data_IF_075392033881
#
_entry.id   IF_075392033881
#
_cell.length_a   1.000
_cell.length_b   1.000
_cell.length_c   1.000
_cell.angle_alpha   90.00
_cell.angle_beta   90.00
_cell.angle_gamma   90.00
#
_symmetry.space_group_name_H-M   'P 1'
#
loop_
_entity.id
_entity.type
_entity.pdbx_description
1 polymer ?
#
# COMPACT_ATOMS: atom_id res chain seq x y z
N UNK A 1 31.66 41.86 -12.98
CA UNK A 1 31.81 40.71 -11.27
C UNK A 1 31.89 39.49 -12.17
N UNK A 2 32.38 38.49 -12.30
CA UNK A 2 32.38 37.13 -12.44
C UNK A 2 30.71 36.74 -11.84
N UNK A 3 29.78 36.54 -12.58
CA UNK A 3 28.47 36.07 -11.89
C UNK A 3 29.13 34.61 -11.11
N UNK A 4 28.68 34.21 -10.44
CA UNK A 4 28.82 33.10 -9.07
C UNK A 4 28.45 31.69 -9.83
N UNK A 5 29.45 30.90 -9.82
CA UNK A 5 28.74 29.67 -11.16
C UNK A 5 27.69 28.70 -9.77
N UNK A 6 27.87 28.96 -8.99
CA UNK A 6 26.69 28.42 -8.17
C UNK A 6 25.17 29.26 -8.57
N UNK A 7 25.06 30.63 -8.72
CA UNK A 7 24.08 31.35 -8.78
C UNK A 7 23.59 30.91 -10.61
N UNK A 8 24.65 31.12 -11.89
CA UNK A 8 24.35 30.75 -12.74
C UNK A 8 23.68 29.20 -12.86
N UNK A 9 24.37 28.32 -12.29
CA UNK A 9 23.71 26.92 -12.46
C UNK A 9 21.92 26.71 -11.58
N UNK A 10 22.28 27.35 -10.60
CA UNK A 10 20.62 27.32 -10.11
C UNK A 10 19.42 28.70 -10.61
N UNK A 11 19.96 29.04 -11.80
CA UNK A 11 19.49 29.98 -12.80
C UNK A 11 18.69 28.97 -13.72
N UNK A 12 20.08 28.35 -14.25
CA UNK A 12 19.71 27.17 -15.80
C UNK A 12 18.77 26.60 -15.32
N UNK A 13 18.72 25.83 -13.97
CA UNK A 13 17.57 24.73 -13.24
C UNK A 13 16.64 25.43 -12.79
N UNK A 14 16.21 26.41 -12.46
CA UNK A 14 14.92 27.01 -12.12
C UNK A 14 13.70 27.68 -13.54
N UNK A 15 14.90 28.03 -14.38
CA UNK A 15 14.65 28.37 -15.86
C UNK A 15 14.04 26.82 -16.09
N UNK A 16 14.49 25.45 -16.06
CA UNK A 16 14.03 24.65 -16.87
C UNK A 16 12.92 24.23 -15.85
N UNK A 17 12.84 24.60 -14.47
CA UNK A 17 11.97 23.92 -13.76
C UNK A 17 10.39 24.79 -14.27
N UNK A 18 10.48 26.29 -14.48
CA UNK A 18 9.75 27.08 -14.86
C UNK A 18 9.08 26.52 -16.41
N UNK A 19 9.71 25.83 -17.41
CA UNK A 19 9.32 25.41 -18.54
C UNK A 19 8.80 24.20 -18.62
N UNK A 20 9.67 23.48 -17.50
CA UNK A 20 8.56 21.68 -16.72
C UNK A 20 7.08 22.04 -16.33
N UNK A 21 7.05 23.14 -15.21
CA UNK A 21 5.86 23.49 -15.18
C UNK A 21 4.63 23.98 -15.99
N UNK A 22 5.17 24.44 -16.95
CA UNK A 22 4.22 24.96 -18.37
C UNK A 22 3.85 23.87 -18.61
N UNK A 23 4.74 22.46 -19.00
CA UNK A 23 4.32 21.13 -19.50
C UNK A 23 3.76 20.29 -19.18
N UNK A 24 3.64 20.36 -17.90
CA UNK A 24 3.30 19.64 -16.74
C UNK A 24 1.48 19.18 -17.09
N UNK A 25 1.31 20.16 -17.78
CA UNK A 25 -0.20 19.85 -17.33
C UNK A 25 -1.04 18.96 -18.55
N UNK A 26 0.05 18.87 -19.35
CA UNK A 26 -0.60 17.61 -20.26
C UNK A 26 -0.63 16.44 -19.32
N UNK A 27 -1.57 15.55 -19.97
CA UNK A 27 -2.26 14.26 -18.95
C UNK A 27 -1.31 13.09 -19.14
N UNK A 28 -0.93 12.83 -19.98
CA UNK A 28 0.33 12.17 -19.75
C UNK A 28 1.71 12.55 -18.89
N UNK A 29 2.27 13.89 -18.91
CA UNK A 29 3.44 14.08 -18.18
C UNK A 29 2.61 14.66 -16.60
N UNK A 30 0.91 15.04 -16.46
CA UNK A 30 0.73 14.99 -15.08
C UNK A 30 1.23 13.47 -14.44
N UNK A 31 0.66 12.33 -15.17
CA UNK A 31 0.62 10.85 -14.54
C UNK A 31 1.92 10.62 -14.23
N UNK A 32 2.91 11.09 -15.31
CA UNK A 32 4.22 10.55 -15.06
C UNK A 32 4.94 11.36 -13.94
N UNK A 33 4.38 12.10 -13.74
CA UNK A 33 5.07 13.55 -12.59
C UNK A 33 4.61 13.07 -10.92
N UNK A 34 3.24 12.57 -11.19
CA UNK A 34 2.33 11.71 -10.12
C UNK A 34 2.91 10.42 -9.45
N UNK A 35 3.43 9.70 -10.32
CA UNK A 35 4.03 8.15 -10.38
C UNK A 35 5.47 8.66 -9.72
N UNK A 36 6.33 9.42 -10.37
CA UNK A 36 7.34 9.90 -9.45
C UNK A 36 7.24 10.37 -8.29
N UNK A 37 5.84 11.39 -8.14
CA UNK A 37 5.99 11.57 -6.69
C UNK A 37 5.27 10.59 -5.67
N UNK A 38 4.86 9.37 -6.14
CA UNK A 38 4.66 8.50 -4.88
C UNK A 38 5.86 7.79 -4.80
N UNK A 39 7.31 8.15 -5.54
CA UNK A 39 8.37 7.16 -5.32
C UNK A 39 9.45 7.93 -4.29
N UNK A 40 8.77 9.30 -4.84
CA UNK A 40 10.16 10.49 -4.25
C UNK A 40 8.95 11.46 -3.34
N UNK A 41 7.76 11.08 -2.39
CA UNK A 41 7.28 11.84 -1.77
C UNK A 41 8.02 12.76 -0.47
N UNK A 42 8.67 12.57 -0.26
CA UNK A 42 9.59 12.91 0.84
C UNK A 42 10.41 14.03 0.05
N UNK A 43 10.65 14.28 -1.09
CA UNK A 43 11.44 15.31 -1.60
C UNK A 43 10.40 16.53 -2.16
N UNK A 44 10.94 18.09 -1.87
CA UNK A 44 10.08 18.87 -2.44
C UNK A 44 8.97 18.86 -3.71
N UNK A 45 8.67 19.52 -4.39
CA UNK A 45 7.75 19.46 -5.31
C UNK A 45 8.99 19.98 -6.29
N UNK A 46 9.42 21.39 -6.66
CA UNK A 46 10.55 21.30 -7.13
C UNK A 46 11.57 20.23 -7.85
N UNK A 47 12.18 19.29 -6.74
CA UNK A 47 13.13 18.71 -6.78
C UNK A 47 12.34 17.26 -7.15
N UNK A 48 10.95 17.08 -7.33
CA UNK A 48 10.29 15.81 -7.65
C UNK A 48 10.11 15.97 -9.23
N UNK A 49 10.11 17.41 -9.71
CA UNK A 49 9.67 17.65 -11.04
C UNK A 49 10.81 17.76 -12.11
N UNK A 50 12.31 17.78 -10.67
CA UNK A 50 13.55 17.94 -11.36
C UNK A 50 13.89 16.09 -11.80
N UNK A 51 13.58 15.68 -10.84
CA UNK A 51 13.53 14.10 -10.48
C UNK A 51 13.28 13.49 -12.41
N UNK A 52 11.14 13.50 -12.24
CA UNK A 52 10.80 13.28 -13.14
C UNK A 52 10.95 13.77 -14.96
N UNK A 53 11.89 15.26 -14.77
CA UNK A 53 12.08 15.42 -16.22
C UNK A 53 13.70 15.03 -16.82
N UNK A 54 14.04 14.37 -15.64
CA UNK A 54 16.07 13.62 -15.88
C UNK A 54 15.88 12.40 -16.13
N UNK A 55 15.19 11.98 -15.35
CA UNK A 55 15.02 10.46 -15.33
C UNK A 55 13.42 9.79 -14.70
N UNK A 56 12.56 9.38 -15.50
CA UNK A 56 11.87 9.56 -15.12
C UNK A 56 10.76 7.90 -14.38
N UNK A 57 12.29 7.00 -14.90
CA UNK A 57 12.13 5.45 -14.45
C UNK A 57 13.16 5.49 -13.51
N UNK A 58 13.73 6.77 -12.40
CA UNK A 58 14.14 6.64 -11.31
C UNK A 58 13.20 6.07 -10.07
N UNK A 59 13.71 5.30 -9.23
CA UNK A 59 12.88 4.59 -8.18
C UNK A 59 13.83 4.92 -6.92
N UNK A 60 15.11 5.09 -6.44
CA UNK A 60 15.46 5.86 -5.51
C UNK A 60 17.02 6.35 -5.67
N UNK A 61 17.02 7.68 -5.44
CA UNK A 61 18.09 8.56 -5.30
C UNK A 61 18.60 9.07 -4.30
N UNK A 62 20.27 9.07 -4.71
CA UNK A 62 20.94 9.59 -3.27
C UNK A 62 22.13 9.74 -3.99
N UNK A 63 22.95 10.76 -2.78
CA UNK A 63 24.24 11.89 -3.20
C UNK A 63 25.07 10.72 -3.57
N UNK A 64 26.19 10.83 -4.38
CA UNK A 64 27.21 10.42 -4.79
C UNK A 64 27.92 9.49 -3.20
N UNK A 65 28.16 10.66 -2.36
CA UNK A 65 29.15 9.84 -0.89
C UNK A 65 27.94 9.20 0.02
N UNK A 66 26.45 9.30 -0.48
CA UNK A 66 25.90 8.65 0.44
C UNK A 66 25.79 7.15 -0.11
N UNK A 67 25.55 7.14 -1.24
CA UNK A 67 25.68 6.03 -2.22
C UNK A 67 26.76 5.17 -1.34
N UNK A 68 28.10 5.56 -1.07
CA UNK A 68 28.89 4.81 -0.83
C UNK A 68 28.98 4.69 0.79
N UNK A 69 28.92 5.68 1.36
CA UNK A 69 28.81 5.31 3.18
C UNK A 69 27.93 4.65 3.56
N UNK A 70 26.89 4.83 3.48
CA UNK A 70 25.40 4.43 3.73
C UNK A 70 24.69 3.57 3.24
N UNK A 71 24.97 3.02 1.57
CA UNK A 71 24.84 2.01 1.18
C UNK A 71 25.54 0.66 0.50
N UNK A 72 26.68 1.21 0.83
CA UNK A 72 27.80 0.33 0.32
C UNK A 72 27.60 0.04 -0.88
N UNK A 73 27.43 1.12 -2.04
CA UNK A 73 27.06 1.19 -3.79
C UNK A 73 28.26 2.20 -3.76
N UNK A 74 28.22 1.93 -4.89
CA UNK A 74 29.59 2.76 -5.97
C UNK A 74 28.65 3.14 -7.09
N UNK A 75 28.91 4.73 -7.30
CA UNK A 75 28.05 5.02 -8.62
C UNK A 75 28.77 4.83 -9.99
N UNK A 76 28.59 3.89 -10.81
CA UNK A 76 29.11 3.78 -12.25
C UNK A 76 29.51 4.35 -12.75
N UNK A 77 31.30 4.19 -12.87
CA UNK A 77 31.93 4.77 -14.33
C UNK A 77 30.86 5.60 -15.41
N UNK A 78 30.59 6.93 -15.54
CA UNK A 78 30.09 7.59 -16.87
C UNK A 78 28.69 8.16 -16.59
N UNK A 79 28.13 7.80 -15.62
CA UNK A 79 27.07 8.15 -15.23
C UNK A 79 26.93 9.56 -14.96
N UNK A 80 25.16 10.08 -15.64
CA UNK A 80 25.04 11.53 -15.18
C UNK A 80 24.37 11.33 -14.18
N UNK A 81 24.44 12.44 -12.92
CA UNK A 81 23.63 12.48 -11.68
C UNK A 81 22.53 13.34 -12.78
N UNK A 82 21.69 13.18 -11.36
CA UNK A 82 20.24 13.75 -11.53
C UNK A 82 20.28 15.17 -11.00
N UNK A 83 20.13 16.47 -11.87
CA UNK A 83 20.51 17.74 -10.80
C UNK A 83 19.28 17.96 -9.98
N UNK A 84 19.53 18.28 -8.60
CA UNK A 84 18.09 18.92 -7.79
C UNK A 84 19.01 19.87 -7.28
N UNK A 85 18.00 20.75 -6.04
CA UNK A 85 18.27 22.08 -5.61
C UNK A 85 18.34 21.59 -3.90
N UNK A 86 19.81 21.64 -3.61
CA UNK A 86 19.48 21.28 -1.82
C UNK A 86 19.91 22.41 -1.32
N UNK A 87 19.26 22.96 0.13
CA UNK A 87 19.70 24.42 0.80
C UNK A 87 21.14 24.26 1.12
N UNK A 88 20.93 25.32 1.14
CA UNK A 88 22.66 26.07 1.16
C UNK A 88 22.75 27.70 2.16
N UNK A 89 21.85 27.73 3.37
CA UNK A 89 21.70 28.63 4.17
C UNK A 89 23.10 29.02 4.12
N UNK A 90 23.45 30.53 4.64
CA UNK A 90 24.36 31.46 4.39
C UNK A 90 24.13 32.41 5.70
N UNK A 91 25.26 32.81 6.43
CA UNK A 91 25.11 33.93 7.44
C UNK A 91 24.95 35.30 6.39
N UNK A 92 24.96 36.05 7.11
CA UNK A 92 25.19 37.24 6.50
C UNK A 92 24.88 38.91 7.91
N UNK A 93 25.66 39.61 7.75
CA UNK A 93 25.42 40.29 8.75
C UNK A 93 24.59 42.11 8.35
N UNK A 94 23.47 41.73 8.96
CA UNK A 94 22.72 42.76 8.69
C UNK A 94 22.70 44.05 9.89
N UNK A 95 22.76 45.34 9.58
CA UNK A 95 22.63 46.80 10.43
C UNK A 95 20.81 46.48 10.87
N UNK A 96 20.55 46.90 11.84
CA UNK A 96 19.27 46.73 12.67
C UNK A 96 19.01 47.88 13.40
N UNK A 97 17.84 48.67 13.73
CA UNK A 97 17.89 49.10 15.08
C UNK A 97 17.87 48.47 16.14
N UNK A 98 18.72 49.01 17.40
CA UNK A 98 18.76 48.53 18.35
C UNK A 98 17.55 48.38 19.56
N UNK A 99 16.76 47.33 19.41
CA UNK A 99 15.32 47.72 20.10
C UNK A 99 15.78 47.74 22.01
N UNK A 100 15.10 48.32 22.78
CA UNK A 100 15.24 48.52 23.96
C UNK A 100 14.58 47.13 24.59
N UNK A 101 15.04 46.12 25.60
CA UNK A 101 14.09 44.88 25.26
C UNK A 101 12.73 44.88 25.92
N UNK A 102 13.22 46.27 27.50
CA UNK A 102 11.90 46.55 27.98
C UNK A 102 10.50 47.68 27.67
N UNK A 103 10.76 48.59 27.07
CA UNK A 103 10.19 49.44 26.31
C UNK A 103 9.88 48.99 24.55
N UNK A 104 10.47 48.46 24.20
CA UNK A 104 10.10 47.57 22.51
C UNK A 104 10.62 48.60 21.58
N UNK A 105 10.81 50.00 22.08
CA UNK A 105 11.39 51.21 21.18
C UNK A 105 12.75 51.02 21.31
N UNK A 106 13.32 51.25 19.67
CA UNK A 106 14.33 52.14 19.68
C UNK A 106 15.30 52.75 20.28
N UNK A 107 16.53 52.09 20.43
CA UNK A 107 17.57 52.76 21.54
C UNK A 107 17.80 54.16 20.78
N UNK A 108 17.95 55.45 21.55
CA UNK A 108 18.28 56.70 20.95
C UNK A 108 19.30 57.10 21.56
N UNK A 109 20.60 57.17 20.48
CA UNK A 109 22.07 57.59 20.81
C UNK A 109 22.25 59.31 21.68
N UNK A 110 23.19 59.50 22.34
CA UNK A 110 23.06 60.63 22.90
C UNK A 110 23.25 61.77 22.15
N UNK A 111 23.46 61.35 20.57
CA UNK A 111 23.16 62.67 19.26
C UNK A 111 21.65 62.56 18.17
N UNK A 112 20.78 62.27 19.31
CA UNK A 112 19.50 62.11 18.90
C UNK A 112 19.25 60.95 17.93
N UNK A 113 20.28 60.19 17.28
CA UNK A 113 19.95 59.08 16.36
C UNK A 113 19.74 57.73 16.94
N UNK A 114 18.87 56.88 16.28
CA UNK A 114 18.69 55.70 16.45
C UNK A 114 20.26 54.77 16.67
N UNK A 115 20.19 54.31 17.43
CA UNK A 115 21.47 52.97 17.72
C UNK A 115 21.26 52.15 16.83
N UNK A 116 22.16 51.73 16.44
CA UNK A 116 22.09 50.18 15.20
C UNK A 116 23.24 49.08 15.89
N UNK A 117 22.85 48.02 15.81
CA UNK A 117 23.16 46.91 16.10
C UNK A 117 23.87 46.17 14.80
N UNK A 118 24.50 45.24 14.57
CA UNK A 118 24.83 44.18 13.87
C UNK A 118 24.75 43.02 13.82
N UNK A 119 23.29 42.51 13.71
CA UNK A 119 23.00 40.87 13.61
C UNK A 119 23.55 39.88 12.79
N UNK A 120 23.69 38.99 13.03
CA UNK A 120 24.17 37.79 12.40
C UNK A 120 22.41 37.31 11.67
N UNK A 121 22.23 36.95 10.56
CA UNK A 121 21.44 36.77 9.96
C UNK A 121 21.22 35.62 9.01
N UNK A 122 20.82 34.36 9.14
CA UNK A 122 20.80 33.81 8.33
C UNK A 122 19.80 33.41 7.30
N UNK A 123 20.00 33.69 6.00
CA UNK A 123 19.86 33.83 4.47
C UNK A 123 19.56 32.54 3.78
N UNK A 124 18.06 32.34 3.50
CA UNK A 124 17.98 31.04 2.77
C UNK A 124 18.72 31.09 1.40
N UNK A 125 19.50 30.36 1.24
CA UNK A 125 19.82 29.99 -0.31
C UNK A 125 19.78 28.77 -0.23
N UNK A 126 20.30 27.99 -2.19
CA UNK A 126 20.26 26.75 -2.63
C UNK A 126 21.08 26.45 -3.10
N UNK A 127 21.74 25.23 -3.73
CA UNK A 127 22.87 25.29 -4.59
C UNK A 127 22.65 23.92 -5.51
N UNK A 128 22.78 23.85 -6.76
CA UNK A 128 22.71 22.99 -6.91
C UNK A 128 23.53 21.60 -6.81
N UNK A 129 22.90 20.41 -6.59
CA UNK A 129 23.91 19.08 -6.29
C UNK A 129 23.45 17.73 -7.21
N UNK A 130 24.18 16.79 -7.53
CA UNK A 130 24.15 15.54 -8.42
C UNK A 130 23.25 14.46 -6.97
N UNK A 131 22.42 14.04 -7.78
CA UNK A 131 22.07 12.58 -7.03
C UNK A 131 21.72 11.86 -8.29
N UNK A 132 22.10 10.61 -7.95
CA UNK A 132 22.16 9.32 -8.87
C UNK A 132 21.30 8.27 -8.15
N UNK A 133 20.29 7.28 -9.64
CA UNK A 133 19.00 6.56 -9.04
C UNK A 133 20.07 5.33 -8.77
N UNK A 134 19.43 4.22 -8.11
CA UNK A 134 19.76 3.05 -8.09
C UNK A 134 20.59 2.56 -8.73
N UNK A 135 19.58 2.61 -10.09
CA UNK A 135 20.21 1.81 -11.23
C UNK A 135 21.35 2.20 -12.24
N UNK A 136 21.85 3.33 -11.45
CA UNK A 136 23.08 4.36 -11.93
C UNK A 136 24.17 3.57 -10.68
N UNK A 137 23.86 2.55 -10.03
CA UNK A 137 25.23 2.17 -8.70
C UNK A 137 25.65 0.49 -8.64
N UNK A 138 26.13 0.33 -8.48
CA UNK A 138 26.86 -1.04 -8.43
C UNK A 138 27.15 -1.28 -6.74
N UNK A 139 26.95 -2.43 -6.28
CA UNK A 139 27.74 -3.05 -4.99
C UNK A 139 26.34 -3.91 -4.23
N UNK A 140 26.24 -3.55 -3.11
CA UNK A 140 25.35 -4.64 -2.13
C UNK A 140 23.96 -3.88 -2.58
N UNK A 141 23.23 -5.34 -2.56
CA UNK A 141 21.31 -4.97 -3.32
C UNK A 141 20.90 -3.83 -1.76
N UNK A 142 20.25 -3.47 -1.51
CA UNK A 142 19.45 -2.40 -0.93
C UNK A 142 18.18 -3.36 -0.15
N UNK A 143 18.38 -3.10 1.28
CA UNK A 143 17.64 -4.14 1.31
C UNK A 143 15.91 -3.78 1.25
N UNK A 144 14.97 -4.47 1.37
CA UNK A 144 13.70 -4.17 0.56
C UNK A 144 13.20 -3.08 1.82
N UNK A 145 13.29 -1.91 1.11
CA UNK A 145 13.07 -0.68 2.05
C UNK A 145 11.09 -0.43 1.35
N UNK A 146 10.93 -1.11 0.46
CA UNK A 146 9.67 -1.43 -0.07
C UNK A 146 8.83 -2.46 0.71
N UNK A 147 7.90 -1.63 1.67
CA UNK A 147 6.52 -2.70 2.18
C UNK A 147 6.41 -3.46 0.84
N UNK A 148 6.32 -4.89 0.94
CA UNK A 148 5.96 -5.66 -0.52
C UNK A 148 4.74 -4.79 -0.92
N UNK A 149 4.76 -5.20 -2.46
CA UNK A 149 3.60 -4.60 -3.40
C UNK A 149 3.08 -5.41 -2.99
N UNK A 150 1.08 -4.55 -2.42
CA UNK A 150 0.41 -5.38 -2.12
C UNK A 150 0.18 -6.13 -3.07
N UNK A 151 0.47 -7.17 -3.63
CA UNK A 151 0.22 -8.19 -4.36
C UNK A 151 -0.75 -8.47 -4.26
N UNK A 152 -2.16 -8.38 -4.72
CA UNK A 152 -3.47 -8.73 -4.32
C UNK A 152 -3.62 -9.85 -3.88
N UNK A 153 -2.99 -10.24 -2.59
CA UNK A 153 -3.33 -11.31 -1.77
C UNK A 153 -4.99 -10.59 -0.52
N UNK A 154 -5.72 -11.30 -0.70
CA UNK A 154 -6.45 -11.07 0.88
C UNK A 154 -5.70 -11.10 2.48
N UNK A 155 -4.95 -11.72 2.30
CA UNK A 155 -4.29 -11.36 3.90
C UNK A 155 -3.77 -10.19 4.18
N UNK A 156 -3.36 -9.36 3.13
CA UNK A 156 -2.56 -7.59 3.70
C UNK A 156 -3.74 -7.16 3.12
N UNK A 157 -4.83 -7.18 2.35
CA UNK A 157 -5.78 -6.48 2.20
C UNK A 157 -6.79 -5.85 3.30
N UNK A 158 -6.73 -6.67 4.35
CA UNK A 158 -7.60 -6.72 5.81
C UNK A 158 -6.30 -5.45 6.48
N UNK A 159 -5.27 -6.28 6.77
CA UNK A 159 -4.08 -4.96 7.46
C UNK A 159 -4.10 -3.67 6.85
N UNK A 160 -4.56 -3.48 5.19
CA UNK A 160 -3.79 -2.21 4.85
C UNK A 160 -5.45 -1.52 4.85
N UNK A 161 -6.30 -2.30 5.08
CA UNK A 161 -7.89 -1.13 4.93
C UNK A 161 -8.03 -0.96 6.40
N UNK A 162 -7.36 -1.65 7.33
CA UNK A 162 -7.35 -0.87 8.82
C UNK A 162 -6.60 0.02 8.76
N UNK A 163 -5.28 0.06 8.00
CA UNK A 163 -4.19 1.21 8.44
C UNK A 163 -4.83 2.44 7.93
N UNK A 164 -5.82 2.06 6.58
CA UNK A 164 -6.55 3.47 6.07
C UNK A 164 -7.32 3.49 6.87
N UNK A 165 -8.56 3.03 7.84
CA UNK A 165 -9.24 3.62 8.42
C UNK A 165 -8.85 4.09 9.63
N UNK A 166 -8.06 3.86 10.57
CA UNK A 166 -6.75 4.32 11.35
C UNK A 166 -6.51 5.91 10.74
N UNK A 167 -5.56 5.77 9.36
CA UNK A 167 -5.43 7.13 9.33
C UNK A 167 -6.41 8.32 8.87
N UNK A 168 -7.40 7.72 8.61
CA UNK A 168 -8.89 8.58 8.18
C UNK A 168 -9.30 9.55 9.28
N UNK A 169 -9.31 10.69 9.09
CA UNK A 169 -9.63 11.74 9.94
C UNK A 169 -10.71 11.62 10.35
N UNK A 170 -11.77 10.76 9.89
CA UNK A 170 -13.34 10.75 9.94
C UNK A 170 -13.80 8.85 9.99
N UNK A 171 -14.38 8.63 10.46
CA UNK A 171 -15.26 7.20 10.33
C UNK A 171 -15.10 7.00 8.77
N UNK A 172 -15.47 5.70 9.04
CA UNK A 172 -15.48 4.95 7.22
C UNK A 172 -16.60 3.77 7.68
N UNK A 173 -17.75 4.20 7.04
CA UNK A 173 -18.37 3.30 6.94
C UNK A 173 -19.14 2.41 5.95
N UNK A 174 -19.54 1.30 5.84
CA UNK A 174 -19.98 1.02 4.76
C UNK A 174 -21.27 0.78 4.64
N UNK A 175 -22.51 1.38 3.44
CA UNK A 175 -23.67 1.20 3.34
C UNK A 175 -23.61 0.80 1.76
N UNK A 176 -25.64 0.75 1.86
CA UNK A 176 -26.08 0.69 -0.07
C UNK A 176 -25.99 2.11 -0.24
N UNK A 177 -25.26 2.57 -1.17
CA UNK A 177 -24.96 3.94 -1.65
C UNK A 177 -26.20 4.15 -3.09
N UNK A 178 -27.48 4.73 -2.95
CA UNK A 178 -28.22 5.09 -3.79
C UNK A 178 -27.69 5.61 -5.19
N UNK A 179 -27.93 5.50 -6.15
CA UNK A 179 -27.32 6.04 -7.83
C UNK A 179 -26.57 5.59 -8.21
N UNK A 180 -25.39 5.15 -7.76
CA UNK A 180 -24.32 4.49 -8.28
C UNK A 180 -23.27 5.35 -7.85
N UNK A 181 -23.11 6.01 -7.00
CA UNK A 181 -21.84 6.52 -6.19
C UNK A 181 -20.78 5.49 -5.56
N UNK A 182 -19.73 5.09 -5.96
CA UNK A 182 -18.56 4.11 -5.10
C UNK A 182 -18.61 4.68 -3.29
N UNK A 183 -18.67 6.12 -3.16
CA UNK A 183 -18.52 6.54 -2.10
C UNK A 183 -18.63 8.06 -1.79
N UNK A 184 -18.65 8.50 -0.76
CA UNK A 184 -18.52 10.10 -0.64
C UNK A 184 -18.16 10.63 0.36
N UNK A 185 -17.93 11.41 1.23
CA UNK A 185 -17.24 11.80 2.47
C UNK A 185 -18.27 13.03 2.49
N UNK A 186 -19.12 13.16 3.73
CA UNK A 186 -19.82 13.98 3.99
C UNK A 186 -19.11 15.25 5.30
N UNK A 187 -19.22 15.96 5.19
CA UNK A 187 -18.40 16.87 5.81
C UNK A 187 -19.50 17.88 7.03
N UNK A 188 -20.79 17.74 6.48
CA UNK A 188 -21.84 17.58 7.58
C UNK A 188 -21.87 16.55 8.82
N UNK A 189 -21.60 15.64 8.72
CA UNK A 189 -22.20 14.15 8.82
C UNK A 189 -20.37 14.02 9.65
N UNK A 190 -19.56 14.40 9.23
CA UNK A 190 -18.06 14.24 9.73
C UNK A 190 -17.40 12.35 9.66
N UNK A 191 -18.09 12.06 8.25
CA UNK A 191 -17.81 10.87 8.38
C UNK A 191 -17.84 10.40 6.26
N UNK A 192 -17.19 9.20 6.19
CA UNK A 192 -17.14 8.50 4.94
C UNK A 192 -18.17 7.61 4.59
N UNK A 193 -18.87 7.06 3.54
CA UNK A 193 -19.43 5.99 3.14
C UNK A 193 -18.97 5.67 2.26
N UNK A 194 -18.77 4.34 1.60
CA UNK A 194 -18.31 3.49 0.56
C UNK A 194 -19.47 2.41 0.28
N UNK A 195 -19.73 2.36 -0.34
CA UNK A 195 -20.70 1.16 -1.59
C UNK A 195 -19.66 -0.44 -0.68
N UNK A 196 -21.19 -1.02 -0.68
CA UNK A 196 -20.85 -2.58 -0.11
C UNK A 196 -21.23 -3.47 -1.27
N UNK A 197 -19.78 -4.50 -1.15
CA UNK A 197 -20.28 -5.09 -2.68
C UNK A 197 -19.72 -5.15 -3.54
N UNK A 198 -18.29 -3.58 -3.30
CA UNK A 198 -17.25 -3.54 -4.32
C UNK A 198 -16.20 -4.93 -4.48
N UNK A 199 -15.38 -4.84 -5.41
CA UNK A 199 -14.62 -5.63 -5.15
C UNK A 199 -13.12 -4.68 -4.14
N UNK A 200 -11.97 -5.90 -3.49
CA UNK A 200 -11.02 -5.31 -2.22
C UNK A 200 -10.77 -3.75 -3.13
N UNK A 201 -10.03 -4.11 -4.43
CA UNK A 201 -9.46 -2.77 -5.19
C UNK A 201 -9.98 -1.66 -5.42
N UNK A 202 -11.65 -1.78 -5.79
CA UNK A 202 -12.17 -0.31 -5.65
C UNK A 202 -12.40 -0.52 -4.39
N UNK A 203 -12.85 -1.07 -3.46
CA UNK A 203 -12.72 -0.50 -2.32
C UNK A 203 -11.66 -0.03 -1.62
N UNK A 204 -10.80 -0.11 -1.33
CA UNK A 204 -9.19 0.90 -1.33
C UNK A 204 -9.00 2.01 -2.23
N UNK A 205 -9.29 2.16 -3.20
CA UNK A 205 -9.22 3.33 -4.21
C UNK A 205 -10.49 4.22 -3.82
N UNK A 206 -11.26 3.44 -3.35
CA UNK A 206 -12.41 4.79 -3.22
C UNK A 206 -12.59 5.30 -1.81
N UNK A 207 -12.08 4.36 -1.00
CA UNK A 207 -10.85 4.80 0.33
C UNK A 207 -10.49 5.42 0.40
N UNK A 208 -9.05 5.49 -0.13
CA UNK A 208 -8.45 6.48 -0.50
C UNK A 208 -8.56 8.16 -0.97
N UNK A 209 -9.50 7.83 -1.99
CA UNK A 209 -10.03 9.01 -2.54
C UNK A 209 -11.09 9.90 -1.27
N UNK A 210 -11.72 8.94 -1.12
CA UNK A 210 -12.62 9.75 -0.12
C UNK A 210 -11.93 10.27 1.18
N UNK A 211 -10.69 9.75 1.74
CA UNK A 211 -9.60 10.21 2.50
C UNK A 211 -9.44 11.75 2.16
N UNK A 212 -8.56 11.37 1.05
CA UNK A 212 -7.93 12.25 0.10
C UNK A 212 -9.31 13.98 0.42
N UNK A 213 -10.50 13.66 0.09
CA UNK A 213 -11.69 14.63 0.45
C UNK A 213 -11.41 15.10 1.81
N UNK A 214 -11.66 14.14 2.84
CA UNK A 214 -11.53 14.38 4.20
C UNK A 214 -10.27 15.55 4.45
N UNK A 215 -9.18 14.97 4.14
CA UNK A 215 -8.08 15.38 4.85
C UNK A 215 -8.03 17.22 4.03
N UNK A 216 -8.25 17.01 2.87
CA UNK A 216 -7.97 18.38 1.89
C UNK A 216 -9.27 19.10 2.49
N UNK A 217 -10.52 19.04 2.49
CA UNK A 217 -11.55 19.59 1.83
C UNK A 217 -12.53 19.89 3.00
N UNK A 218 -12.10 19.13 3.92
CA UNK A 218 -13.32 19.17 5.78
C UNK A 218 -12.86 20.26 5.86
N UNK A 219 -14.59 21.32 5.76
CA UNK A 219 -14.55 22.86 6.27
C UNK A 219 -14.52 22.52 8.04
N UNK A 220 -13.23 23.09 8.34
CA UNK A 220 -13.32 23.36 10.04
C UNK A 220 -14.63 24.14 10.31
N UNK A 221 -15.61 23.85 11.78
CA UNK A 221 -16.92 24.64 11.73
C UNK A 221 -16.40 26.24 12.39
N UNK A 222 -15.18 26.32 12.33
CA UNK A 222 -14.83 27.65 13.01
C UNK A 222 -13.95 28.57 11.94
N UNK A 223 -13.54 28.01 10.93
CA UNK A 223 -13.27 28.52 9.36
C UNK A 223 -13.75 29.62 8.76
N UNK A 224 -14.72 30.57 8.81
CA UNK A 224 -15.19 31.53 7.65
C UNK A 224 -14.17 31.65 6.67
N UNK A 225 -14.04 30.48 5.74
CA UNK A 225 -12.97 30.90 5.00
C UNK A 225 -13.06 31.99 3.91
N UNK A 226 -12.47 33.35 3.88
CA UNK A 226 -12.95 33.86 3.04
C UNK A 226 -13.49 33.87 1.89
N UNK A 227 -14.47 34.04 1.03
CA UNK A 227 -14.95 33.40 -0.74
C UNK A 227 -13.79 33.76 -1.42
N UNK A 228 -12.64 34.54 -1.03
CA UNK A 228 -11.48 34.26 -2.42
C UNK A 228 -10.67 32.77 -1.84
N UNK A 229 -10.82 32.45 -1.06
CA UNK A 229 -9.98 31.39 -0.62
C UNK A 229 -10.96 30.14 -0.44
N UNK A 230 -11.97 30.26 -1.47
CA UNK A 230 -13.05 28.73 -1.67
C UNK A 230 -12.88 28.38 -2.90
N UNK A 231 -11.67 27.26 -2.97
CA UNK A 231 -11.38 26.08 -4.27
C UNK A 231 -12.90 25.87 -4.53
N UNK A 232 -12.88 25.89 -6.22
CA UNK A 232 -14.35 25.18 -6.62
C UNK A 232 -14.09 23.95 -6.74
N UNK A 233 -15.50 23.18 -6.90
CA UNK A 233 -15.29 22.10 -6.73
C UNK A 233 -14.31 20.75 -7.81
N UNK A 234 -14.17 21.97 -9.36
CA UNK A 234 -13.39 21.02 -10.14
C UNK A 234 -11.51 21.06 -9.54
N UNK A 235 -11.33 22.28 -8.94
CA UNK A 235 -9.90 21.94 -8.06
C UNK A 235 -10.09 21.07 -6.63
N UNK A 236 -11.10 20.96 -5.98
CA UNK A 236 -11.25 19.81 -5.22
C UNK A 236 -11.19 18.36 -5.56
N UNK A 237 -11.72 17.95 -6.69
CA UNK A 237 -11.68 16.55 -6.98
C UNK A 237 -10.15 16.50 -8.02
N UNK A 238 -9.42 17.72 -8.84
CA UNK A 238 -8.30 17.54 -9.52
C UNK A 238 -7.25 16.82 -8.07
N UNK A 239 -7.47 17.66 -6.81
CA UNK A 239 -6.86 17.67 -5.71
C UNK A 239 -6.51 15.90 -5.19
N UNK A 240 -7.75 15.73 -5.07
CA UNK A 240 -8.16 14.69 -4.22
C UNK A 240 -7.78 13.27 -5.11
N UNK A 241 -8.12 13.10 -6.60
CA UNK A 241 -8.40 12.60 -7.43
C UNK A 241 -5.98 12.16 -7.54
N UNK A 242 -5.96 13.19 -7.66
CA UNK A 242 -3.94 12.97 -7.72
C UNK A 242 -3.57 12.95 -6.25
N UNK A 243 -4.19 13.11 -5.26
CA UNK A 243 -3.83 12.34 -4.16
C UNK A 243 -3.65 11.01 -3.98
N UNK A 244 -5.00 10.40 -4.32
CA UNK A 244 -5.42 9.08 -4.34
C UNK A 244 -4.51 8.31 -4.92
N UNK A 245 -4.28 8.75 -6.90
CA UNK A 245 -3.48 8.08 -7.83
C UNK A 245 -1.90 7.75 -6.92
N UNK A 246 -1.91 8.86 -6.27
CA UNK A 246 -0.17 8.91 -5.89
C UNK A 246 -0.21 7.95 -5.01
N UNK A 247 -0.90 7.87 -4.14
CA UNK A 247 -0.98 6.70 -3.10
C UNK A 247 -1.30 5.89 -3.59
N UNK A 248 -2.09 5.46 -4.26
CA UNK A 248 -2.34 3.92 -5.19
C UNK A 248 -1.10 3.49 -5.83
N UNK A 249 -0.14 4.75 -6.09
CA UNK A 249 0.92 3.96 -7.15
C UNK A 249 1.89 3.60 -6.43
N UNK A 250 2.16 4.24 -5.21
CA UNK A 250 2.46 4.01 -4.02
C UNK A 250 2.74 2.55 -2.91
N UNK A 251 1.60 2.05 -3.13
CA UNK A 251 1.34 0.65 -2.40
C UNK A 251 0.93 -0.01 -4.01
N UNK A 252 1.66 -0.09 -4.69
CA UNK A 252 0.98 -1.12 -6.72
C UNK A 252 -0.48 -1.49 -6.87
N UNK A 253 -1.00 -0.60 -6.28
CA UNK A 253 -2.55 -0.83 -6.28
C UNK A 253 -2.94 -0.01 -7.94
N UNK A 254 -3.55 -0.88 -8.93
CA UNK A 254 -4.09 -0.87 -9.95
C UNK A 254 -4.61 1.18 -10.46
N UNK A 255 -4.41 1.08 -11.77
CA UNK A 255 -4.49 2.64 -11.12
C UNK A 255 -4.87 3.19 -13.17
N UNK A 256 -5.23 1.98 -13.93
CA UNK A 256 -5.55 2.20 -15.56
C UNK A 256 -6.59 3.33 -15.61
N UNK A 257 -7.36 3.41 -14.80
CA UNK A 257 -8.71 3.96 -14.67
C UNK A 257 -8.95 5.26 -14.06
N UNK A 258 -7.67 5.58 -14.03
CA UNK A 258 -7.51 6.95 -13.80
C UNK A 258 -7.11 7.95 -15.12
N UNK A 259 -7.69 9.00 -15.00
CA UNK A 259 -8.04 9.91 -16.69
C UNK A 259 -8.00 11.10 -16.44
N UNK A 260 -6.61 11.65 -16.49
CA UNK A 260 -6.24 13.34 -15.88
C UNK A 260 -6.60 13.94 -17.39
N UNK A 261 -7.41 13.80 -18.70
CA UNK A 261 -7.49 14.39 -19.71
C UNK A 261 -8.24 16.23 -19.35
N UNK A 262 -8.75 15.97 -18.28
CA UNK A 262 -9.03 17.51 -18.02
C UNK A 262 -8.34 17.96 -17.24
N UNK A 263 -6.91 17.77 -16.53
CA UNK A 263 -5.81 18.57 -15.88
C UNK A 263 -5.76 20.09 -16.87
N UNK A 264 -5.05 19.64 -18.39
CA UNK A 264 -5.34 21.19 -19.47
C UNK A 264 -6.39 21.60 -19.10
N UNK A 265 -7.12 21.65 -19.04
CA UNK A 265 -8.38 22.45 -18.84
C UNK A 265 -8.97 23.18 -17.52
N UNK A 266 -8.68 22.45 -16.57
CA UNK A 266 -8.07 22.96 -15.30
C UNK A 266 -7.18 23.78 -15.05
N UNK A 267 -6.03 23.85 -15.29
CA UNK A 267 -5.05 24.73 -15.68
C UNK A 267 -5.18 26.02 -16.50
N UNK A 268 -6.11 25.78 -17.40
CA UNK A 268 -6.48 26.92 -18.34
C UNK A 268 -6.85 28.29 -17.33
N UNK A 269 -5.75 29.19 -17.54
CA UNK A 269 -6.21 30.34 -16.89
C UNK A 269 -6.06 30.63 -15.24
N UNK A 270 -5.34 29.70 -14.96
CA UNK A 270 -4.42 29.86 -13.64
C UNK A 270 -3.30 30.31 -13.60
N UNK A 271 -3.03 31.00 -12.36
CA UNK A 271 -1.73 31.46 -12.20
C UNK A 271 -0.54 30.82 -11.70
N UNK A 272 0.62 30.36 -12.81
CA UNK A 272 1.47 29.59 -12.04
C UNK A 272 1.69 29.46 -10.30
N UNK A 273 1.62 30.40 -9.65
CA UNK A 273 1.80 30.66 -8.16
C UNK A 273 0.46 29.67 -8.00
N UNK A 274 -0.67 29.84 -8.17
CA UNK A 274 -1.76 29.21 -7.58
C UNK A 274 -2.07 27.30 -7.95
N UNK A 275 -1.36 27.03 -9.58
CA UNK A 275 -0.74 25.67 -9.86
C UNK A 275 -0.05 24.98 -9.16
N UNK A 276 1.34 25.88 -8.66
CA UNK A 276 2.53 25.31 -7.62
C UNK A 276 2.19 25.28 -6.20
N UNK A 277 0.61 26.11 -5.56
CA UNK A 277 -0.17 25.93 -4.29
C UNK A 277 -0.45 24.32 -4.34
N UNK A 278 -1.61 24.52 -5.47
CA UNK A 278 -2.15 23.17 -5.23
C UNK A 278 -1.05 21.79 -5.36
N UNK A 279 -0.30 21.74 -6.29
CA UNK A 279 1.03 20.43 -6.82
C UNK A 279 1.38 20.39 -5.36
N UNK A 280 1.69 21.30 -4.06
CA UNK A 280 2.56 21.62 -3.11
C UNK A 280 1.60 20.62 -1.92
N UNK A 281 0.19 21.27 -1.97
CA UNK A 281 -0.81 20.56 -0.95
C UNK A 281 -0.95 19.27 -1.68
N UNK A 282 -1.11 18.96 -3.11
CA UNK A 282 -1.35 17.38 -3.66
C UNK A 282 -0.11 16.27 -2.78
N UNK A 283 1.20 17.10 -2.61
CA UNK A 283 2.43 16.61 -2.35
C UNK A 283 2.18 15.93 -1.15
N UNK A 284 2.00 17.02 -0.07
CA UNK A 284 1.85 17.17 1.26
C UNK A 284 1.15 15.84 1.73
N UNK A 285 -0.40 16.33 1.29
CA UNK A 285 -1.24 15.28 1.80
C UNK A 285 -1.16 14.21 1.39
N UNK A 286 -0.51 13.39 0.33
CA UNK A 286 -0.11 12.57 -0.16
C UNK A 286 1.04 11.68 0.01
N UNK A 287 1.97 12.45 0.68
CA UNK A 287 3.29 12.26 1.68
C UNK A 287 3.03 11.74 3.09
N UNK A 288 1.70 12.62 3.60
CA UNK A 288 0.83 12.35 5.05
C UNK A 288 0.30 11.47 5.28
N UNK A 289 -0.31 10.89 4.27
CA UNK A 289 -1.38 9.21 3.98
C UNK A 289 -0.25 8.60 3.93
N UNK A 290 0.65 8.35 3.06
CA UNK A 290 1.95 7.40 3.16
C UNK A 290 2.35 6.90 4.00
N UNK A 291 3.24 8.20 4.71
CA UNK A 291 3.72 8.09 6.31
C UNK A 291 3.09 6.94 6.79
N UNK A 292 1.60 8.11 6.75
CA UNK A 292 0.64 7.85 8.39
C UNK A 292 0.05 5.95 8.04
N UNK A 293 0.29 5.58 6.89
CA UNK A 293 -0.12 4.36 6.30
C UNK A 293 0.87 3.28 6.75
N UNK A 294 1.84 3.40 6.26
CA UNK A 294 3.45 2.74 6.56
C UNK A 294 3.61 2.28 7.92
N UNK A 295 3.42 3.46 8.30
CA UNK A 295 3.49 3.25 10.18
C UNK A 295 2.59 2.41 10.72
N UNK A 296 1.29 2.77 10.25
CA UNK A 296 0.04 1.94 10.83
C UNK A 296 0.26 0.52 10.27
N UNK A 297 0.12 0.74 8.85
CA UNK A 297 0.54 -1.27 8.40
C UNK A 297 1.85 -1.68 9.05
N UNK A 298 2.85 -1.43 9.79
CA UNK A 298 4.13 -1.83 10.25
C UNK A 298 3.52 -2.26 11.49
N UNK A 299 2.60 -1.64 12.62
CA UNK A 299 2.29 -1.94 13.68
C UNK A 299 1.28 -3.58 13.44
N UNK A 300 0.32 -3.03 12.45
CA UNK A 300 -0.62 -3.81 12.22
C UNK A 300 0.02 -5.71 12.03
N UNK A 301 0.40 -5.49 10.68
CA UNK A 301 2.17 -6.38 10.56
C UNK A 301 2.57 -7.19 11.24
N UNK A 302 3.83 -6.11 12.37
CA UNK A 302 3.91 -7.36 13.62
C UNK A 302 3.30 -7.71 14.25
N UNK A 303 1.80 -7.04 14.85
CA UNK A 303 0.94 -7.50 15.66
C UNK A 303 0.45 -8.92 15.23
N UNK A 304 -0.05 -9.23 13.62
CA UNK A 304 -0.52 -10.32 13.50
C UNK A 304 0.62 -11.20 13.70
N UNK A 305 2.36 -10.55 13.36
CA UNK A 305 3.23 -11.79 13.09
C UNK A 305 3.30 -12.45 14.85
N UNK A 306 3.60 -11.57 15.21
CA UNK A 306 3.33 -11.99 16.61
C UNK A 306 2.18 -12.77 17.86
N UNK A 307 0.89 -12.30 16.79
CA UNK A 307 -0.21 -13.30 17.60
C UNK A 307 -0.07 -14.73 16.60
N UNK A 308 0.85 -14.93 14.98
CA UNK A 308 1.30 -16.14 14.95
C UNK A 308 1.95 -16.84 15.48
N UNK A 309 3.48 -16.63 15.96
CA UNK A 309 4.24 -16.61 16.61
C UNK A 309 3.72 -17.28 17.80
N UNK A 310 2.80 -16.27 18.80
CA UNK A 310 2.17 -16.97 20.07
C UNK A 310 1.11 -18.24 19.56
N UNK A 311 0.66 -18.22 18.42
CA UNK A 311 -0.31 -19.04 18.47
C UNK A 311 0.79 -20.54 17.88
N UNK A 312 1.70 -20.27 17.91
CA UNK A 312 2.75 -21.59 17.23
C UNK A 312 3.67 -21.75 18.69
N UNK A 313 3.62 -20.79 19.54
CA UNK A 313 4.61 -21.45 20.42
C UNK A 313 3.13 -21.63 21.67
N UNK A 314 1.84 -21.59 21.79
CA UNK A 314 0.92 -22.35 22.62
C UNK A 314 1.11 -23.97 22.73
N UNK A 315 0.96 -24.46 23.66
CA UNK A 315 0.97 -25.70 23.41
C UNK A 315 -0.39 -25.71 22.92
N UNK A 316 -0.45 -26.85 21.93
CA UNK A 316 -1.85 -27.46 21.11
C UNK A 316 -2.63 -28.02 22.36
N UNK A 317 -3.48 -27.07 23.61
CA UNK A 317 -4.90 -27.31 24.01
C UNK A 317 -5.53 -27.44 22.59
N UNK A 318 -6.04 -28.73 22.07
CA UNK A 318 -6.76 -29.15 21.43
C UNK A 318 -8.24 -28.29 21.33
N UNK A 319 -7.78 -27.38 20.62
CA UNK A 319 -9.45 -26.44 20.18
C UNK A 319 -10.34 -27.28 20.08
N UNK A 320 -11.31 -27.45 20.18
CA UNK A 320 -12.42 -28.25 20.24
C UNK A 320 -12.63 -28.35 18.59
N UNK A 321 -12.55 -29.30 17.68
CA UNK A 321 -12.83 -28.98 16.12
C UNK A 321 -14.38 -28.56 15.75
N UNK A 322 -14.42 -27.93 15.15
CA UNK A 322 -15.77 -27.78 14.66
C UNK A 322 -16.29 -29.12 13.62
N UNK A 323 -16.95 -29.71 14.71
CA UNK A 323 -17.66 -30.36 13.91
C UNK A 323 -17.91 -30.20 12.08
N UNK A 324 -17.68 -31.73 11.59
CA UNK A 324 -18.13 -31.03 9.74
C UNK A 324 -19.66 -31.44 9.49
N UNK A 325 -19.99 -30.60 9.49
CA UNK A 325 -21.73 -30.29 8.86
C UNK A 325 -22.12 -31.11 7.60
N UNK A 326 -22.88 -31.84 7.64
CA UNK A 326 -22.95 -32.57 6.15
C UNK A 326 -24.31 -33.05 5.59
N UNK A 327 -24.96 -32.03 6.27
CA UNK A 327 -26.36 -31.40 5.40
C UNK A 327 -26.32 -29.86 4.44
N UNK A 328 -27.69 -30.12 3.79
CA UNK A 328 -27.54 -29.01 3.05
C UNK A 328 -28.46 -27.21 4.08
N UNK A 329 -27.82 -26.28 3.61
CA UNK A 329 -28.20 -25.20 3.97
C UNK A 329 -29.48 -24.84 4.60
N UNK A 330 -30.55 -26.15 3.83
CA UNK A 330 -32.00 -25.52 4.09
C UNK A 330 -32.16 -26.41 5.07
N UNK A 331 -31.43 -27.81 5.08
CA UNK A 331 -32.07 -28.75 5.91
C UNK A 331 -31.20 -28.10 7.27
N UNK A 332 -30.47 -27.40 7.67
CA UNK A 332 -29.81 -26.37 8.97
C UNK A 332 -30.81 -25.22 9.55
N UNK A 333 -31.53 -24.50 8.28
CA UNK A 333 -32.15 -23.79 8.35
C UNK A 333 -33.58 -24.67 8.89
N UNK A 334 -33.55 -25.36 8.56
CA UNK A 334 -35.47 -26.11 9.15
C UNK A 334 -34.99 -26.57 10.52
N UNK A 335 -34.04 -27.20 10.71
CA UNK A 335 -33.46 -27.87 11.86
C UNK A 335 -32.82 -26.99 12.90
N UNK A 336 -32.62 -25.69 12.63
CA UNK A 336 -32.27 -24.39 13.72
C UNK A 336 -31.08 -24.31 13.75
N UNK A 337 -29.79 -25.03 13.02
CA UNK A 337 -28.78 -25.40 12.99
C UNK A 337 -27.96 -24.91 12.19
N UNK A 338 -28.66 -23.50 11.65
CA UNK A 338 -27.86 -22.58 10.61
C UNK A 338 -26.30 -22.20 11.12
N UNK A 339 -25.99 -21.98 12.03
CA UNK A 339 -24.87 -21.71 13.03
C UNK A 339 -23.68 -22.41 13.12
N UNK A 340 -24.41 -24.00 13.16
CA UNK A 340 -23.53 -25.07 13.14
C UNK A 340 -22.93 -25.40 11.86
N UNK A 341 -23.64 -25.29 10.87
CA UNK A 341 -23.54 -25.29 9.18
C UNK A 341 -22.54 -24.04 9.27
N UNK A 342 -22.26 -22.57 8.93
CA UNK A 342 -21.87 -21.72 8.93
C UNK A 342 -20.41 -22.02 9.58
N UNK A 343 -20.65 -22.44 11.03
CA UNK A 343 -19.30 -22.95 11.81
C UNK A 343 -18.44 -23.87 10.55
N UNK A 344 -19.12 -24.91 9.89
CA UNK A 344 -18.53 -25.93 9.61
C UNK A 344 -18.35 -25.53 8.28
N UNK A 345 -18.83 -24.69 7.90
CA UNK A 345 -18.60 -23.68 6.14
C UNK A 345 -16.93 -23.31 6.20
N UNK A 346 -17.18 -21.95 7.35
CA UNK A 346 -15.96 -21.32 7.27
C UNK A 346 -14.82 -22.02 7.94
N UNK A 347 -14.51 -23.22 8.81
CA UNK A 347 -13.50 -24.11 8.87
C UNK A 347 -13.29 -24.82 7.82
N UNK A 348 -13.94 -25.72 6.69
CA UNK A 348 -13.53 -25.98 5.62
C UNK A 348 -13.07 -25.46 4.84
N UNK A 349 -13.30 -23.85 4.68
CA UNK A 349 -12.43 -22.72 3.77
C UNK A 349 -11.38 -22.25 4.48
N UNK A 350 -11.03 -22.42 5.51
CA UNK A 350 -9.76 -21.92 6.18
C UNK A 350 -8.89 -23.82 5.79
N UNK A 351 -9.25 -24.85 6.42
CA UNK A 351 -8.50 -25.80 5.89
C UNK A 351 -8.06 -25.46 4.49
N UNK A 352 -9.07 -25.44 3.42
CA UNK A 352 -8.85 -25.40 1.92
C UNK A 352 -7.44 -24.52 2.01
N UNK A 353 -7.84 -23.27 2.07
CA UNK A 353 -6.51 -22.29 2.23
C UNK A 353 -5.26 -22.36 2.65
N UNK A 354 -5.34 -22.84 3.97
CA UNK A 354 -4.27 -23.99 4.22
C UNK A 354 -3.66 -25.10 3.66
N UNK A 355 -4.32 -25.51 3.00
CA UNK A 355 -4.06 -27.02 2.07
C UNK A 355 -3.35 -25.75 0.52
N UNK A 356 -3.59 -24.93 -0.21
CA UNK A 356 -3.20 -23.67 -1.24
C UNK A 356 -2.00 -23.27 -0.75
N UNK A 357 -1.90 -22.64 0.36
CA UNK A 357 -0.76 -22.25 1.22
C UNK A 357 0.56 -23.57 1.42
N UNK A 358 0.22 -24.28 1.84
CA UNK A 358 1.03 -25.58 1.58
C UNK A 358 1.69 -26.10 0.70
N UNK A 359 0.69 -26.11 -0.71
CA UNK A 359 1.29 -26.94 -1.76
C UNK A 359 1.62 -25.21 -2.32
N UNK A 360 1.71 -24.01 -1.97
CA UNK A 360 2.83 -23.13 -2.67
C UNK A 360 4.07 -22.92 -2.19
N UNK A 361 3.71 -23.11 -0.60
CA UNK A 361 5.39 -22.68 0.17
C UNK A 361 6.25 -23.87 -0.03
N UNK A 362 5.58 -25.09 -0.54
CA UNK A 362 6.39 -26.16 -0.54
C UNK A 362 6.51 -26.73 -2.64
N UNK A 363 6.22 -25.85 -3.23
CA UNK A 363 6.61 -25.63 -4.25
C UNK A 363 7.92 -25.14 -5.11
N UNK A 364 8.83 -25.88 -5.52
CA UNK A 364 10.20 -25.10 -6.14
C UNK A 364 10.85 -25.46 -7.10
N UNK A 365 11.81 -25.27 -7.79
CA UNK A 365 12.57 -26.28 -8.87
C UNK A 365 12.34 -27.41 -9.02
N UNK A 366 12.59 -28.27 -7.89
CA UNK A 366 12.41 -29.93 -8.15
C UNK A 366 11.04 -30.31 -8.13
N UNK A 367 9.89 -29.43 -7.62
CA UNK A 367 8.52 -29.71 -8.31
C UNK A 367 8.24 -29.22 -6.40
N UNK A 368 6.53 -30.27 -6.21
CA UNK A 368 6.39 -30.23 -5.43
C UNK A 368 6.85 -31.03 -4.20
N UNK A 369 6.87 -30.54 -3.04
CA UNK A 369 7.37 -31.24 -1.91
C UNK A 369 6.25 -31.80 -0.92
N UNK A 370 5.34 -32.73 -1.26
CA UNK A 370 4.18 -33.08 -1.58
C UNK A 370 4.17 -33.63 0.03
N UNK A 371 5.17 -34.39 0.70
CA UNK A 371 5.14 -34.80 2.11
C UNK A 371 5.40 -33.50 2.88
N UNK A 372 5.92 -32.80 2.63
CA UNK A 372 6.29 -31.79 3.95
C UNK A 372 4.89 -30.79 3.87
N UNK A 373 4.58 -30.63 2.55
CA UNK A 373 2.79 -29.94 2.42
C UNK A 373 2.21 -30.24 3.36
N UNK A 374 1.64 -31.57 2.96
CA UNK A 374 0.70 -32.70 4.02
C UNK A 374 0.68 -32.39 5.46
N UNK A 375 2.13 -32.65 5.82
CA UNK A 375 2.46 -32.61 7.15
C UNK A 375 2.22 -31.05 7.76
N UNK A 376 2.11 -30.51 6.97
CA UNK A 376 2.19 -29.04 7.75
C UNK A 376 0.29 -28.58 7.93
N UNK A 377 -0.10 -29.27 7.04
CA UNK A 377 -1.89 -29.40 7.21
C UNK A 377 -2.18 -29.64 8.23
N UNK A 378 -1.42 -30.92 8.21
CA UNK A 378 -2.28 -32.12 9.08
C UNK A 378 -1.47 -31.41 10.84
N UNK A 379 -0.89 -30.71 10.74
CA UNK A 379 -0.74 -29.93 12.09
C UNK A 379 -1.67 -29.20 12.57
N UNK A 380 -2.18 -28.40 11.86
CA UNK A 380 -2.92 -27.62 12.29
C UNK A 380 -4.97 -28.06 11.55
N UNK A 381 -5.09 -29.18 11.32
CA UNK A 381 -6.62 -29.91 10.64
C UNK A 381 -6.27 -31.44 11.39
N UNK A 382 -7.32 -31.75 11.56
CA UNK A 382 -8.00 -33.34 11.37
C UNK A 382 -7.48 -33.99 10.19
N UNK A 383 -6.92 -35.12 10.41
CA UNK A 383 -7.23 -35.89 9.16
C UNK A 383 -8.85 -35.90 8.23
N UNK A 384 -9.59 -35.90 9.11
CA UNK A 384 -11.44 -36.30 8.85
C UNK A 384 -11.48 -34.97 7.84
N UNK A 385 -11.43 -33.77 8.46
CA UNK A 385 -11.53 -32.75 7.72
C UNK A 385 -10.78 -32.15 6.11
N UNK A 386 -9.23 -32.44 6.61
CA UNK A 386 -8.57 -32.58 4.99
C UNK A 386 -9.30 -33.71 4.37
N UNK A 387 -9.50 -35.01 4.70
CA UNK A 387 -10.21 -35.44 3.49
C UNK A 387 -11.72 -34.82 3.67
N UNK A 388 -12.39 -34.50 3.97
CA UNK A 388 -13.94 -34.04 3.47
C UNK A 388 -13.15 -33.10 2.55
N UNK A 389 -12.54 -32.14 2.46
CA UNK A 389 -12.31 -30.60 1.93
C UNK A 389 -11.47 -31.53 0.59
N UNK A 390 -10.39 -32.20 0.73
CA UNK A 390 -9.96 -32.72 -0.63
C UNK A 390 -10.64 -33.62 -1.70
N UNK A 391 -11.64 -34.50 -1.02
CA UNK A 391 -13.01 -35.14 -1.49
C UNK A 391 -14.06 -34.50 -2.80
N UNK A 392 -14.13 -33.40 -1.70
CA UNK A 392 -15.73 -32.27 -1.98
C UNK A 392 -15.12 -31.81 -3.35
N UNK A 393 -13.77 -31.29 -3.08
CA UNK A 393 -13.04 -30.81 -4.40
C UNK A 393 -12.39 -31.90 -5.67
N UNK A 394 -12.65 -32.63 -5.31
CA UNK A 394 -12.49 -33.91 -6.81
C UNK A 394 -13.84 -34.28 -6.98
N UNK A 395 -14.89 -34.22 -6.37
CA UNK A 395 -16.25 -34.85 -7.00
C UNK A 395 -16.92 -33.41 -7.75
N UNK A 396 -16.52 -32.60 -6.84
CA UNK A 396 -16.71 -31.40 -7.97
C UNK A 396 -16.40 -31.35 -9.41
N UNK A 397 -15.00 -31.76 -9.38
CA UNK A 397 -14.33 -31.28 -10.84
C UNK A 397 -13.70 -32.95 -11.28
N UNK A 398 -14.65 -33.72 -11.36
CA UNK A 398 -14.90 -35.21 -11.51
C UNK A 398 -14.92 -35.20 -13.05
N UNK A 399 -15.37 -34.25 -13.89
CA UNK A 399 -15.40 -34.16 -15.00
C UNK A 399 -13.92 -33.67 -15.90
N UNK A 400 -12.46 -33.25 -14.80
CA UNK A 400 -11.55 -32.76 -15.36
C UNK A 400 -10.71 -33.96 -15.57
N UNK A 401 -10.28 -34.46 -16.94
CA UNK A 401 -9.31 -35.46 -17.30
C UNK A 401 -7.83 -35.59 -16.84
N UNK A 402 -7.79 -34.26 -16.19
CA UNK A 402 -6.31 -34.24 -15.73
C UNK A 402 -5.81 -34.83 -13.99
N UNK A 403 -7.31 -34.70 -13.79
CA UNK A 403 -6.99 -35.88 -12.42
C UNK A 403 -7.42 -37.03 -12.76
N UNK A 404 -6.20 -38.38 -11.88
CA UNK A 404 -6.58 -39.47 -11.76
C UNK A 404 -7.77 -40.28 -11.27
N UNK A 405 -8.21 -41.16 -12.53
CA UNK A 405 -9.01 -42.12 -11.92
C UNK A 405 -9.53 -42.72 -10.61
N UNK A 406 -8.28 -43.03 -9.85
CA UNK A 406 -8.17 -43.66 -8.86
C UNK A 406 -8.55 -43.18 -7.86
N UNK A 407 -8.15 -41.53 -7.97
CA UNK A 407 -8.53 -40.19 -6.70
C UNK A 407 -10.09 -40.05 -7.12
N UNK A 408 -10.48 -40.00 -8.31
CA UNK A 408 -11.93 -39.59 -8.38
C UNK A 408 -12.87 -40.86 -7.49
N UNK A 409 -12.28 -41.92 -7.51
CA UNK A 409 -12.73 -43.36 -7.02
C UNK A 409 -12.81 -43.23 -5.71
N UNK A 410 -11.44 -42.77 -5.14
CA UNK A 410 -11.27 -42.52 -3.83
C UNK A 410 -12.48 -41.04 -3.22
N UNK A 411 -12.40 -40.07 -4.08
CA UNK A 411 -13.44 -39.17 -3.39
C UNK A 411 -14.62 -39.59 -3.57
N UNK A 412 -15.33 -40.39 -4.37
CA UNK A 412 -16.20 -40.59 -4.43
C UNK A 412 -16.81 -41.49 -3.45
N UNK A 413 -16.30 -42.09 -2.67
CA UNK A 413 -16.29 -42.66 -1.14
C UNK A 413 -16.09 -42.35 0.11
N UNK A 414 -15.95 -40.87 -0.39
CA UNK A 414 -16.19 -40.12 1.03
C UNK A 414 -17.18 -39.37 0.81
N UNK A 415 -18.45 -39.10 2.07
CA UNK A 415 -19.36 -38.75 2.05
C UNK A 415 -19.00 -37.11 2.09
N UNK A 416 -19.75 -36.51 1.16
CA UNK A 416 -19.33 -34.74 1.36
C UNK A 416 -21.03 -33.97 1.23
N UNK A 417 -21.53 -33.05 1.42
CA UNK A 417 -21.99 -31.84 1.30
C UNK A 417 -21.83 -31.26 0.05
N UNK A 418 -22.23 -31.18 -1.16
CA UNK A 418 -21.06 -29.89 -2.08
C UNK A 418 -21.70 -28.27 -1.73
N UNK A 419 -22.79 -28.39 -0.89
CA UNK A 419 -23.44 -27.15 -0.47
C UNK A 419 -22.48 -26.79 0.53
N UNK A 420 -21.78 -27.47 1.26
CA UNK A 420 -21.08 -27.06 2.85
C UNK A 420 -19.58 -27.25 2.42
N UNK A 421 -19.25 -26.66 1.17
CA UNK A 421 -17.77 -26.97 0.72
C UNK A 421 -17.47 -25.88 0.34
N UNK A 422 -16.62 -25.32 0.17
CA UNK A 422 -15.68 -24.17 -0.39
C UNK A 422 -15.34 -24.44 -1.88
N UNK A 423 -15.54 -23.57 -2.47
CA UNK A 423 -15.16 -23.60 -4.03
C UNK A 423 -13.98 -23.36 -3.73
N UNK A 424 -13.11 -24.39 -4.96
CA UNK A 424 -11.26 -24.64 -4.89
C UNK A 424 -10.97 -24.44 -5.90
N UNK A 425 -9.72 -24.24 -5.82
CA UNK A 425 -8.59 -24.65 -5.30
C UNK A 425 -8.23 -24.91 -7.29
N UNK A 426 -8.10 -25.27 -7.97
CA UNK A 426 -7.48 -26.03 -9.24
C UNK A 426 -7.48 -25.17 -10.28
N UNK A 427 -8.05 -24.09 -10.69
CA UNK A 427 -8.09 -23.29 -11.41
C UNK A 427 -6.78 -22.77 -11.71
N UNK A 428 -6.11 -22.55 -11.03
CA UNK A 428 -4.33 -22.01 -11.01
C UNK A 428 -3.35 -22.81 -10.60
N UNK A 429 -1.98 -22.39 -10.87
CA UNK A 429 -1.84 -23.27 -11.99
C UNK A 429 -1.51 -24.19 -12.50
N UNK A 430 -1.90 -25.66 -11.47
CA UNK A 430 -1.51 -26.92 -12.32
C UNK A 430 -2.83 -27.95 -11.34
N UNK A 431 -3.46 -28.67 -11.76
CA UNK A 431 -4.08 -29.34 -11.13
C UNK A 431 -3.39 -30.77 -10.98
N UNK A 432 -2.44 -30.79 -11.71
CA UNK A 432 -0.93 -32.27 -11.07
C UNK A 432 -0.72 -31.41 -9.39
N UNK A 433 -0.39 -31.09 -9.44
CA UNK A 433 -0.35 -30.25 -8.00
C UNK A 433 -0.72 -30.73 -6.65
N UNK A 434 -2.38 -30.46 -7.39
CA UNK A 434 -3.18 -31.22 -6.14
C UNK A 434 -3.70 -32.58 -5.86
N UNK A 435 -3.61 -33.19 -7.37
CA UNK A 435 -3.40 -34.82 -7.71
C UNK A 435 -1.96 -35.40 -6.68
N UNK A 436 -1.10 -34.63 -6.35
CA UNK A 436 -0.28 -35.04 -5.81
C UNK A 436 -0.30 -34.97 -4.24
N UNK A 437 -0.85 -33.95 -3.72
CA UNK A 437 -1.05 -33.72 -2.48
C UNK A 437 -2.34 -34.11 -2.12
N UNK A 438 -2.90 -34.83 -2.85
CA UNK A 438 -4.04 -35.59 -2.58
C UNK A 438 -3.78 -37.27 -2.09
N UNK A 439 -2.35 -37.84 -3.01
CA UNK A 439 -2.09 -38.68 -3.03
C UNK A 439 -0.62 -39.06 -2.10
N UNK A 440 0.08 -38.22 -1.79
CA UNK A 440 0.75 -37.75 -0.59
C UNK A 440 -0.52 -38.28 0.88
N UNK A 441 -0.92 -37.31 0.48
CA UNK A 441 -2.23 -37.16 2.10
C UNK A 441 -2.88 -38.84 2.18
N UNK A 442 -3.21 -39.72 1.38
CA UNK A 442 -3.84 -40.47 1.33
C UNK A 442 -2.94 -42.11 1.66
N UNK A 443 -1.12 -41.28 1.27
CA UNK A 443 -0.16 -42.66 1.93
C UNK A 443 0.45 -42.19 3.21
N UNK A 444 0.03 -41.10 3.60
CA UNK A 444 0.40 -40.26 5.13
C UNK A 444 -0.78 -41.14 5.88
N UNK A 445 -2.08 -41.22 5.47
CA UNK A 445 -2.88 -41.31 6.71
C UNK A 445 -3.74 -42.59 6.30
N UNK A 446 -2.88 -43.49 5.41
CA UNK A 446 -3.80 -44.79 5.60
C UNK A 446 -2.66 -45.94 5.76
N UNK A 447 -1.10 -45.30 5.67
CA UNK A 447 -0.27 -46.43 6.44
C UNK A 447 -0.16 -46.03 8.12
N UNK A 448 -1.02 -44.82 8.23
CA UNK A 448 -1.14 -44.94 10.06
C UNK A 448 -2.46 -45.58 10.64
N UNK A 449 -3.69 -45.69 9.66
CA UNK A 449 -4.38 -47.20 10.18
C UNK A 449 -3.84 -48.58 10.67
N UNK A 450 -2.93 -48.62 9.22
CA UNK A 450 -2.67 -50.38 9.50
C UNK A 450 -1.56 -50.62 10.38
N UNK A 451 -0.90 -49.52 11.14
CA UNK A 451 0.13 -49.38 12.21
C UNK A 451 -0.48 -49.40 13.67
N UNK A 452 -1.98 -48.77 13.57
CA UNK A 452 -3.16 -49.34 14.79
C UNK A 452 -3.93 -50.03 14.93
N UNK A 453 -3.94 -50.80 13.86
CA UNK A 453 -4.84 -52.20 13.56
C UNK A 453 -3.84 -53.64 14.62
N UNK A 454 -2.59 -53.16 13.90
CA UNK A 454 -1.42 -54.42 14.33
C UNK A 454 -1.50 -54.12 16.54
N UNK A 455 -1.57 -52.52 16.28
CA UNK A 455 -0.80 -52.28 18.04
C UNK A 455 -2.41 -52.83 19.10
N UNK A 456 -3.78 -53.01 18.40
CA UNK A 456 -4.73 -53.70 19.05
C UNK A 456 -5.46 -54.62 18.47
N UNK A 457 -4.15 -55.70 18.26
CA UNK A 457 -4.51 -56.92 18.45
C UNK A 457 -3.45 -57.70 18.51
N UNK A 458 -2.70 -57.04 19.46
CA UNK A 458 -1.22 -57.53 20.93
C UNK A 458 -2.26 -57.28 22.07
#
# INVERSE_FOLDING_TARGET
MAENKNAQQVREITDKLEQGIKELFESERFKEYLRTMSKFYNYSFNNTLLIAMQKPEATYVAGYTSWQHNFDRQVMKGEKGIRILAPAPYKSQEEREKIDPLTQKPVIGADGKTVTETVEVLRPAFKVVSVFDVSQTDGKELPDIIVDELKGTVENYEAFFDALKQESPVPISFEDIPGGAKGFFSPVESRIAIQEGMSEIQTVKTAIHEIAHAKLHAVKPDEKAAPEDKKDRHTKEVEAESVAYTVCQRYGIETSDYSFGYIAGWSTGKETKELKSSLDTIRKTAAEMIEGIDAKLKVLLAEKAQSEEKAAEAPVEAVPEVPIYRETANYAYEAGELESYRASLAANVECRRAIEAAISSNYGDNGLDADAAVKSVLEQFSPERVRYVLANTIQQKDFDGRIPQLLKEWAKSVEVCPENASRFLVDKPNPGLTALFVDAFRQQTEAQKDVTSEKATE
#
